data_IF_097502993983
#
_entry.id   IF_097502993983
#
_cell.length_a   1.000
_cell.length_b   1.000
_cell.length_c   1.000
_cell.angle_alpha   90.00
_cell.angle_beta   90.00
_cell.angle_gamma   90.00
#
_symmetry.space_group_name_H-M   'P 1'
#
loop_
_entity.id
_entity.type
_entity.pdbx_description
1 polymer ?
#
# COMPACT_ATOMS: atom_id res chain seq x y z
N UNK A 1 -33.41 9.93 55.87
CA UNK A 1 -32.08 9.47 55.47
C UNK A 1 -32.14 8.45 53.69
N UNK A 2 -32.83 9.44 53.37
CA UNK A 2 -32.88 8.35 51.47
C UNK A 2 -32.71 9.47 50.54
N UNK A 3 -31.57 10.37 50.17
CA UNK A 3 -31.81 10.97 48.94
C UNK A 3 -30.16 11.25 48.67
N UNK A 4 -29.32 10.61 49.08
CA UNK A 4 -27.67 10.47 47.96
C UNK A 4 -27.03 9.73 47.21
N UNK A 5 -28.36 8.80 46.97
CA UNK A 5 -27.75 7.65 45.99
C UNK A 5 -28.04 7.57 44.65
N UNK A 6 -29.10 8.81 44.04
CA UNK A 6 -29.39 9.05 42.96
C UNK A 6 -28.77 9.61 42.23
N UNK A 7 -27.84 11.17 42.57
CA UNK A 7 -27.14 11.66 42.24
C UNK A 7 -25.64 11.57 41.48
N UNK A 8 -25.12 9.95 42.26
CA UNK A 8 -23.87 9.66 41.79
C UNK A 8 -23.70 8.71 40.61
N UNK A 9 -25.29 7.96 40.33
CA UNK A 9 -25.23 7.56 39.02
C UNK A 9 -25.64 7.92 37.74
N UNK A 10 -26.69 9.22 38.13
CA UNK A 10 -26.44 10.08 36.89
C UNK A 10 -25.13 10.91 36.40
N UNK A 11 -24.39 10.98 37.96
CA UNK A 11 -23.05 12.06 37.04
C UNK A 11 -22.17 11.05 36.70
N UNK A 12 -22.17 9.35 36.60
CA UNK A 12 -21.08 8.49 36.31
C UNK A 12 -21.78 8.40 34.79
N UNK A 13 -23.09 8.22 34.29
CA UNK A 13 -23.85 8.10 32.95
C UNK A 13 -23.60 9.23 32.14
N UNK A 14 -23.34 10.30 32.44
CA UNK A 14 -23.45 11.68 31.74
C UNK A 14 -21.60 11.80 31.75
N UNK A 15 -20.47 11.58 32.56
CA UNK A 15 -19.39 11.15 32.27
C UNK A 15 -19.26 10.24 31.06
N UNK A 16 -19.79 8.88 30.92
CA UNK A 16 -19.39 8.29 29.90
C UNK A 16 -19.78 8.46 29.03
N UNK A 17 -21.28 8.80 28.64
CA UNK A 17 -21.66 9.09 27.80
C UNK A 17 -20.93 10.50 26.98
N UNK A 18 -19.91 11.52 27.82
CA UNK A 18 -19.56 12.36 27.38
C UNK A 18 -17.85 12.11 26.84
N UNK A 19 -17.66 11.17 27.69
CA UNK A 19 -16.12 10.05 27.01
C UNK A 19 -16.37 9.51 25.81
N UNK A 20 -17.47 8.76 25.54
CA UNK A 20 -17.62 8.08 24.31
C UNK A 20 -17.73 9.16 23.27
N UNK A 21 -18.57 9.90 23.11
CA UNK A 21 -18.88 11.20 22.52
C UNK A 21 -17.13 11.68 22.11
N UNK A 22 -16.68 12.08 23.22
CA UNK A 22 -14.77 12.81 22.56
C UNK A 22 -14.03 11.77 21.92
N UNK A 23 -14.33 10.68 22.21
CA UNK A 23 -13.40 9.68 21.60
C UNK A 23 -13.97 9.14 20.44
N UNK A 24 -15.26 9.38 19.70
CA UNK A 24 -15.66 8.91 18.61
C UNK A 24 -14.94 10.37 17.76
N UNK A 25 -15.29 11.80 18.59
CA UNK A 25 -14.83 12.91 17.58
C UNK A 25 -13.18 12.59 17.47
N UNK A 26 -12.44 12.74 18.04
CA UNK A 26 -11.02 13.08 18.45
C UNK A 26 -10.90 11.30 17.30
N UNK A 27 -11.64 9.87 17.32
CA UNK A 27 -11.03 9.33 16.38
C UNK A 27 -11.49 9.30 14.79
N UNK A 28 -12.49 10.51 14.51
CA UNK A 28 -12.76 11.01 13.42
C UNK A 28 -11.42 12.17 12.80
N UNK A 29 -11.03 12.92 13.60
CA UNK A 29 -10.28 13.78 13.50
C UNK A 29 -8.60 12.98 13.09
N UNK A 30 -8.35 12.03 13.79
CA UNK A 30 -7.06 11.14 12.93
C UNK A 30 -7.36 10.80 12.05
N UNK A 31 -8.67 10.08 11.89
CA UNK A 31 -8.99 9.51 10.06
C UNK A 31 -8.49 10.77 9.10
N UNK A 32 -9.63 11.99 9.15
CA UNK A 32 -8.92 12.84 8.31
C UNK A 32 -7.55 13.20 8.08
N UNK A 33 -6.98 13.13 9.49
CA UNK A 33 -5.48 14.12 9.68
C UNK A 33 -4.81 12.77 8.72
N UNK A 34 -4.97 11.49 8.78
CA UNK A 34 -4.29 10.24 8.31
C UNK A 34 -4.44 10.38 6.94
N UNK A 35 -6.12 10.56 6.71
CA UNK A 35 -6.13 11.12 4.88
C UNK A 35 -5.37 12.16 4.30
N UNK A 36 -5.35 13.43 4.95
CA UNK A 36 -3.97 14.27 4.61
C UNK A 36 -2.77 13.78 4.46
N UNK A 37 -2.06 13.57 5.24
CA UNK A 37 -0.66 13.05 5.30
C UNK A 37 -0.73 12.12 3.80
N UNK A 38 -1.43 11.31 3.81
CA UNK A 38 -1.79 10.16 2.75
C UNK A 38 -1.37 11.20 1.36
N UNK A 39 -2.26 12.06 1.43
CA UNK A 39 -2.45 12.94 0.31
C UNK A 39 -1.50 13.77 0.26
N UNK A 40 -0.63 14.52 1.12
CA UNK A 40 0.33 14.69 0.64
C UNK A 40 1.84 14.16 0.53
N UNK A 41 1.72 12.98 0.87
CA UNK A 41 2.69 11.65 0.31
C UNK A 41 2.44 12.09 -1.48
N UNK A 42 0.85 11.59 -1.63
CA UNK A 42 0.93 11.14 -3.49
C UNK A 42 1.36 12.40 -4.15
N UNK A 43 1.10 14.14 -3.38
CA UNK A 43 1.55 15.31 -3.78
C UNK A 43 2.79 15.06 -3.88
N UNK A 44 3.65 15.10 -3.12
CA UNK A 44 5.19 14.57 -3.16
C UNK A 44 5.49 14.10 -3.91
N UNK A 45 5.11 12.92 -4.19
CA UNK A 45 5.47 11.75 -5.32
C UNK A 45 5.17 12.08 -6.93
N UNK A 46 4.10 13.27 -7.19
CA UNK A 46 4.19 13.71 -8.14
C UNK A 46 5.31 14.21 -8.79
N UNK A 47 5.31 15.55 -7.75
CA UNK A 47 6.25 16.24 -7.76
C UNK A 47 7.15 16.11 -8.12
N UNK A 48 8.27 15.01 -7.32
CA UNK A 48 8.88 13.94 -7.76
C UNK A 48 9.39 13.48 -9.34
N UNK A 49 8.56 13.00 -9.16
CA UNK A 49 8.05 12.09 -11.03
C UNK A 49 8.37 13.13 -11.80
N UNK A 50 7.48 14.23 -11.58
CA UNK A 50 7.67 15.58 -13.14
C UNK A 50 8.43 16.51 -12.79
N UNK A 51 9.70 16.00 -11.65
CA UNK A 51 10.54 16.97 -11.95
C UNK A 51 11.67 17.17 -12.84
N UNK A 52 12.10 18.99 -13.54
CA UNK A 52 12.42 19.08 -14.05
C UNK A 52 13.74 20.67 -13.49
N UNK A 53 15.21 20.00 -14.19
CA UNK A 53 15.68 20.87 -13.75
C UNK A 53 15.48 22.34 -13.90
N UNK A 54 14.96 22.55 -15.42
CA UNK A 54 14.54 23.63 -15.92
C UNK A 54 13.57 24.51 -15.23
N UNK A 55 13.36 23.83 -14.66
CA UNK A 55 11.69 24.51 -13.57
C UNK A 55 12.27 25.53 -12.89
N UNK A 56 11.70 27.18 -12.89
CA UNK A 56 11.80 27.88 -11.83
C UNK A 56 11.73 27.33 -10.40
N UNK A 57 13.14 27.40 -9.66
CA UNK A 57 13.14 27.30 -8.16
C UNK A 57 13.26 28.53 -7.42
N UNK A 58 13.08 27.88 -6.23
CA UNK A 58 13.19 28.82 -4.74
C UNK A 58 14.56 29.91 -5.07
N UNK A 59 15.51 29.41 -5.93
CA UNK A 59 16.87 30.16 -5.97
C UNK A 59 17.14 30.87 -7.44
N UNK A 60 16.33 30.46 -8.24
CA UNK A 60 16.14 30.52 -9.47
C UNK A 60 15.09 31.04 -10.29
N UNK A 61 14.50 32.30 -9.78
CA UNK A 61 13.01 32.69 -10.21
C UNK A 61 13.03 32.96 -11.83
N UNK A 62 13.12 32.28 -12.90
CA UNK A 62 13.14 32.33 -14.33
C UNK A 62 11.83 32.40 -14.66
N UNK A 63 11.58 33.07 -15.82
CA UNK A 63 10.08 32.98 -16.28
C UNK A 63 9.92 32.39 -17.58
N UNK A 64 10.23 31.01 -16.58
CA UNK A 64 10.28 30.21 -18.26
C UNK A 64 8.90 28.81 -17.66
N UNK A 65 8.70 28.21 -18.79
CA UNK A 65 7.57 27.40 -18.79
C UNK A 65 7.38 26.28 -18.19
N UNK A 66 7.05 25.94 -17.09
CA UNK A 66 6.61 25.32 -15.77
C UNK A 66 6.23 23.97 -16.25
N UNK A 67 7.36 22.92 -16.23
CA UNK A 67 7.03 21.34 -16.68
C UNK A 67 6.38 20.44 -15.60
N UNK A 68 6.68 20.98 -14.90
CA UNK A 68 6.33 20.24 -13.43
C UNK A 68 4.31 20.36 -13.07
N UNK A 69 3.83 18.56 -13.13
CA UNK A 69 2.48 18.54 -13.03
C UNK A 69 1.75 19.80 -12.37
N UNK A 70 2.69 20.11 -11.08
CA UNK A 70 1.63 20.70 -9.57
C UNK A 70 2.46 22.23 -9.85
N UNK A 71 2.88 22.43 -11.18
CA UNK A 71 3.20 23.97 -11.37
C UNK A 71 4.66 24.21 -10.33
N UNK A 72 4.17 25.63 -10.24
CA UNK A 72 5.36 25.82 -9.25
C UNK A 72 5.97 25.76 -7.80
N UNK A 73 4.43 25.33 -7.14
CA UNK A 73 5.03 24.95 -5.97
C UNK A 73 4.91 23.16 -6.00
N UNK A 74 4.79 22.49 -6.96
CA UNK A 74 5.86 21.09 -7.28
C UNK A 74 7.02 21.52 -7.75
N UNK A 75 7.44 22.11 -8.42
CA UNK A 75 9.08 22.26 -8.88
C UNK A 75 9.58 22.73 -7.76
N UNK A 76 9.65 24.17 -6.98
CA UNK A 76 10.19 24.12 -5.48
C UNK A 76 10.20 23.15 -4.12
N UNK A 77 9.03 22.46 -4.69
CA UNK A 77 8.71 21.26 -3.08
C UNK A 77 9.98 20.11 -3.73
N UNK A 78 10.11 20.15 -5.33
CA UNK A 78 10.94 18.42 -5.45
C UNK A 78 11.82 19.47 -6.12
N UNK A 79 12.57 20.05 -6.30
CA UNK A 79 14.19 20.77 -6.30
C UNK A 79 14.52 21.02 -5.11
N UNK A 80 13.73 21.62 -3.56
CA UNK A 80 14.07 21.45 -2.53
C UNK A 80 14.13 20.06 -1.82
N UNK A 81 13.74 19.30 -2.43
CA UNK A 81 13.74 17.81 -1.10
C UNK A 81 15.15 16.98 -2.43
N UNK A 82 15.29 17.45 -3.59
CA UNK A 82 16.79 16.36 -4.51
C UNK A 82 17.37 17.70 -3.91
N UNK A 83 17.54 19.00 -3.93
CA UNK A 83 18.85 19.37 -3.59
C UNK A 83 19.02 18.90 -2.01
N UNK A 84 18.17 18.49 -1.32
CA UNK A 84 18.86 18.82 0.38
C UNK A 84 18.99 17.19 0.47
N UNK A 85 18.44 16.10 -0.26
CA UNK A 85 18.76 14.82 0.30
C UNK A 85 19.50 13.82 -0.95
N UNK A 86 18.80 14.59 -1.91
CA UNK A 86 19.53 13.83 -3.45
C UNK A 86 18.49 12.13 -3.59
N UNK A 87 18.83 11.58 -4.24
CA UNK A 87 17.72 10.74 -4.97
C UNK A 87 17.09 9.99 -3.84
N UNK A 88 17.89 9.57 -2.35
CA UNK A 88 16.80 8.92 -1.53
C UNK A 88 15.31 9.49 -1.23
N UNK A 89 15.40 11.11 -1.91
CA UNK A 89 14.13 11.50 -1.40
C UNK A 89 12.89 11.31 -2.15
N UNK A 90 13.17 10.43 -3.13
CA UNK A 90 11.80 9.14 -4.09
C UNK A 90 11.40 8.49 -3.09
N UNK A 91 12.09 7.89 -1.52
CA UNK A 91 11.53 7.11 -0.45
C UNK A 91 10.34 7.48 0.01
N UNK A 92 10.50 9.30 0.28
CA UNK A 92 9.52 9.85 1.59
C UNK A 92 8.12 9.59 1.09
N UNK A 93 7.74 10.11 -0.18
CA UNK A 93 6.61 9.77 -0.48
C UNK A 93 5.46 9.02 -0.38
N UNK A 94 6.53 7.62 -0.49
CA UNK A 94 6.15 6.17 -0.25
C UNK A 94 5.97 6.07 1.53
N UNK A 95 7.04 6.63 2.34
CA UNK A 95 7.16 6.46 4.05
C UNK A 95 5.75 7.56 4.30
N UNK A 96 5.53 8.47 3.64
CA UNK A 96 4.26 9.31 4.22
C UNK A 96 2.97 8.53 3.87
N UNK A 97 2.73 7.68 2.36
CA UNK A 97 1.64 7.33 2.07
C UNK A 97 0.97 6.34 2.65
N UNK A 98 1.98 5.48 3.15
CA UNK A 98 2.17 4.62 4.56
C UNK A 98 1.45 4.41 5.54
N UNK A 99 2.46 5.74 5.76
CA UNK A 99 1.98 6.40 7.36
C UNK A 99 0.55 6.93 7.44
N UNK A 100 0.07 7.47 6.15
CA UNK A 100 -1.09 8.29 6.41
C UNK A 100 -2.33 6.82 6.12
N UNK A 101 -2.15 5.83 5.56
CA UNK A 101 -2.88 4.53 5.13
C UNK A 101 -2.76 3.89 7.11
N UNK A 102 -1.53 4.05 7.94
CA UNK A 102 -1.21 2.85 9.12
C UNK A 102 -1.87 4.15 10.74
N UNK A 103 -2.18 5.49 10.20
CA UNK A 103 -2.46 6.45 10.87
C UNK A 103 -4.02 6.26 10.76
N UNK A 104 -5.01 6.27 9.49
CA UNK A 104 -6.55 5.49 9.13
C UNK A 104 -6.56 4.28 9.97
N UNK A 105 -5.59 3.41 10.17
CA UNK A 105 -6.17 2.32 10.29
C UNK A 105 -6.05 2.14 11.57
N UNK A 106 -5.19 2.59 12.61
CA UNK A 106 -4.65 2.35 14.08
C UNK A 106 -5.19 3.49 14.58
N UNK A 107 -6.14 4.58 14.10
CA UNK A 107 -6.35 5.37 14.36
C UNK A 107 -4.79 5.91 15.47
N UNK A 108 -3.80 6.07 15.45
CA UNK A 108 -2.63 6.13 16.51
C UNK A 108 -1.95 7.36 15.45
N UNK A 109 -2.26 9.26 16.14
CA UNK A 109 -1.52 9.87 15.59
C UNK A 109 0.27 10.32 15.95
N UNK A 110 0.42 9.19 16.93
CA UNK A 110 2.12 9.13 17.15
C UNK A 110 3.09 8.65 16.26
N UNK A 111 2.07 7.34 15.45
CA UNK A 111 3.00 6.78 14.15
C UNK A 111 3.46 8.05 13.22
N UNK A 112 3.43 8.87 13.25
CA UNK A 112 3.83 9.60 12.72
C UNK A 112 5.01 10.55 12.49
N UNK A 113 5.22 10.67 14.62
CA UNK A 113 6.50 10.83 14.87
C UNK A 113 7.26 9.60 14.59
N UNK A 114 7.17 8.24 14.97
CA UNK A 114 7.61 7.01 14.84
C UNK A 114 8.62 6.71 13.24
N UNK A 115 7.41 7.37 12.46
CA UNK A 115 7.63 7.00 10.98
C UNK A 115 9.04 7.76 10.93
N UNK A 116 8.78 9.31 11.34
CA UNK A 116 9.57 10.44 11.07
C UNK A 116 11.12 10.38 11.75
N UNK A 117 10.83 9.80 12.57
CA UNK A 117 12.39 9.44 13.17
C UNK A 117 13.37 8.30 12.05
N UNK A 118 12.11 7.18 11.61
CA UNK A 118 13.36 6.02 11.36
C UNK A 118 13.14 7.07 9.90
N UNK A 119 12.44 7.85 9.38
CA UNK A 119 12.39 8.61 7.80
C UNK A 119 13.75 9.40 8.05
N UNK A 120 14.39 10.05 8.79
CA UNK A 120 15.56 10.53 9.40
C UNK A 120 16.59 10.09 9.36
N UNK A 121 16.47 8.87 9.75
CA UNK A 121 18.12 7.57 9.76
C UNK A 121 17.98 6.90 8.60
N UNK A 122 17.10 6.66 8.27
CA UNK A 122 17.34 6.16 6.16
C UNK A 122 17.89 7.03 5.65
N UNK A 123 16.98 8.30 5.36
CA UNK A 123 17.64 9.33 4.59
C UNK A 123 19.40 9.53 5.14
N UNK A 124 19.58 9.81 6.20
CA UNK A 124 20.75 9.92 6.78
C UNK A 124 22.27 9.30 5.66
N UNK A 125 21.51 7.96 6.15
CA UNK A 125 22.55 6.55 5.25
C UNK A 125 22.36 6.59 3.86
N UNK A 126 21.16 6.90 3.59
CA UNK A 126 20.75 6.89 1.90
C UNK A 126 21.55 7.87 1.26
N UNK A 127 21.67 9.18 1.86
CA UNK A 127 22.15 9.96 1.39
C UNK A 127 23.50 10.28 1.19
N UNK A 128 23.98 9.52 2.52
CA UNK A 128 25.70 8.91 2.17
C UNK A 128 26.30 8.14 1.37
N UNK A 129 24.88 7.14 1.50
CA UNK A 129 24.99 6.12 -0.08
C UNK A 129 25.37 6.82 -1.29
N UNK A 130 24.65 7.84 -1.54
CA UNK A 130 23.90 7.92 -2.92
C UNK A 130 25.82 8.93 -3.24
N UNK A 131 25.99 9.43 -2.34
CA UNK A 131 26.92 10.45 -2.49
C UNK A 131 28.40 10.10 -2.33
N UNK A 132 28.55 8.91 -1.92
CA UNK A 132 30.12 8.01 -1.72
C UNK A 132 30.22 7.36 -3.07
N UNK A 133 28.86 6.66 -3.46
CA UNK A 133 29.26 5.33 -4.43
C UNK A 133 28.78 5.81 -6.03
N UNK A 134 28.11 6.88 -6.20
CA UNK A 134 27.09 7.36 -7.46
C UNK A 134 26.85 8.57 -7.87
N UNK A 135 28.16 9.56 -7.06
CA UNK A 135 28.37 10.95 -7.33
C UNK A 135 28.45 11.57 -8.35
N UNK A 136 29.28 11.02 -9.12
CA UNK A 136 29.24 10.97 -10.70
C UNK A 136 28.33 10.74 -11.85
N UNK A 137 27.19 9.92 -11.38
CA UNK A 137 26.61 9.47 -12.20
C UNK A 137 24.91 10.01 -12.71
N UNK A 138 25.01 11.14 -11.81
CA UNK A 138 24.45 12.36 -11.52
C UNK A 138 23.89 13.61 -12.13
N UNK A 139 24.14 14.33 -12.90
CA UNK A 139 24.51 15.53 -13.85
C UNK A 139 22.77 16.33 -13.37
N UNK A 140 22.07 15.80 -12.93
CA UNK A 140 20.32 16.66 -13.09
C UNK A 140 20.51 17.47 -12.05
N UNK A 141 21.37 17.05 -11.01
CA UNK A 141 21.27 17.89 -9.65
C UNK A 141 22.80 18.64 -9.33
N UNK A 142 22.33 19.88 -8.38
CA UNK A 142 23.57 20.57 -8.59
C UNK A 142 24.34 20.04 -7.41
N UNK A 143 23.95 19.40 -6.07
CA UNK A 143 24.18 18.76 -5.43
C UNK A 143 24.95 17.14 -5.28
N UNK A 144 24.31 16.98 -6.57
CA UNK A 144 24.43 15.20 -6.76
C UNK A 144 23.84 14.40 -6.62
N UNK A 145 23.59 13.02 -6.55
CA UNK A 145 23.26 12.00 -6.40
C UNK A 145 22.53 12.18 -4.53
N UNK A 146 23.53 12.50 -3.86
CA UNK A 146 23.34 12.47 -2.66
C UNK A 146 22.86 13.71 -1.71
N UNK A 147 22.77 14.80 -2.29
CA UNK A 147 22.22 15.91 -2.55
C UNK A 147 23.31 16.70 -1.05
N UNK A 148 22.60 17.89 -1.01
CA UNK A 148 23.98 18.52 0.18
C UNK A 148 24.07 17.88 1.00
N UNK A 149 23.00 16.64 2.04
CA UNK A 149 23.31 16.19 3.15
C UNK A 149 24.63 15.37 3.19
N UNK A 150 24.14 13.96 1.93
CA UNK A 150 25.23 13.67 1.74
C UNK A 150 26.42 14.07 1.56
N UNK A 151 27.25 14.59 0.70
CA UNK A 151 28.17 15.56 0.29
C UNK A 151 28.44 16.07 1.61
N UNK A 152 27.49 17.04 2.46
CA UNK A 152 28.29 17.35 4.04
C UNK A 152 28.54 16.35 4.90
N UNK A 153 27.86 15.09 4.79
CA UNK A 153 28.47 13.79 5.86
C UNK A 153 29.81 13.28 4.60
N UNK A 154 29.70 12.81 3.78
CA UNK A 154 30.87 12.34 2.89
C UNK A 154 32.06 12.96 3.40
N UNK A 155 31.80 14.44 3.46
CA UNK A 155 33.46 15.36 3.77
C UNK A 155 33.65 14.96 5.11
N UNK A 156 32.75 15.11 5.87
CA UNK A 156 33.16 15.68 7.50
C UNK A 156 33.09 14.43 8.18
N UNK A 157 32.52 13.66 8.20
CA UNK A 157 31.99 12.47 9.49
C UNK A 157 32.45 11.04 9.66
N UNK A 158 32.98 10.59 8.31
CA UNK A 158 32.91 9.06 7.75
C UNK A 158 33.57 9.09 6.79
N UNK A 159 34.80 9.78 6.24
CA UNK A 159 35.36 9.32 5.20
C UNK A 159 36.73 8.45 5.32
N UNK A 160 37.14 8.67 6.35
CA UNK A 160 38.48 7.77 6.46
C UNK A 160 38.17 6.31 6.85
N UNK A 161 37.14 6.47 7.51
CA UNK A 161 36.36 4.88 8.10
C UNK A 161 36.24 4.33 6.52
N UNK A 162 35.22 4.74 5.81
CA UNK A 162 34.61 4.22 4.57
C UNK A 162 35.42 4.29 3.33
N UNK A 163 36.48 4.87 3.59
CA UNK A 163 37.53 4.84 2.84
C UNK A 163 38.55 3.49 2.81
N UNK A 164 38.63 2.86 4.19
CA UNK A 164 39.37 2.05 4.54
C UNK A 164 38.80 0.79 4.21
N UNK A 165 37.03 0.18 4.18
CA UNK A 165 36.61 -0.63 3.73
C UNK A 165 35.58 -0.61 2.98
N UNK A 166 36.27 0.11 1.83
CA UNK A 166 34.86 -0.04 0.52
C UNK A 166 33.92 -0.52 0.10
N UNK A 167 34.49 -1.77 0.25
CA UNK A 167 33.18 -3.46 -0.22
C UNK A 167 32.19 -3.56 0.96
N UNK A 168 33.01 -3.38 2.13
CA UNK A 168 32.07 -3.42 3.27
C UNK A 168 31.01 -2.18 3.47
N UNK A 169 31.71 -0.96 3.69
CA UNK A 169 30.83 -0.05 3.16
C UNK A 169 29.73 0.07 2.86
N UNK A 170 29.70 -0.68 1.30
CA UNK A 170 28.96 -0.38 0.19
C UNK A 170 27.49 -1.37 0.94
N UNK A 171 27.71 -2.27 0.98
CA UNK A 171 26.88 -3.30 1.52
C UNK A 171 25.75 -2.76 3.05
N UNK A 172 27.32 -2.36 4.09
CA UNK A 172 26.76 -1.73 5.12
C UNK A 172 25.30 -0.67 5.54
N UNK A 173 25.70 0.43 4.21
CA UNK A 173 25.09 1.34 4.49
C UNK A 173 23.88 1.34 3.46
N UNK A 174 23.97 0.58 2.08
CA UNK A 174 22.70 -0.44 1.69
C UNK A 174 21.72 -0.91 2.66
N UNK A 175 21.96 -1.84 3.42
CA UNK A 175 21.51 -2.44 4.54
C UNK A 175 21.05 -1.63 5.50
N UNK A 176 21.17 -0.99 5.68
CA UNK A 176 21.20 -0.02 7.04
C UNK A 176 19.80 0.77 6.17
N UNK A 177 20.15 1.35 5.12
CA UNK A 177 19.21 2.29 4.80
C UNK A 177 17.86 1.25 4.35
N UNK A 178 18.37 0.20 3.79
CA UNK A 178 16.68 -0.53 3.40
C UNK A 178 16.05 -1.13 5.03
N UNK A 179 16.74 -1.21 5.54
CA UNK A 179 16.34 -1.77 7.06
C UNK A 179 15.48 -1.06 7.73
N UNK A 180 16.29 0.66 7.56
CA UNK A 180 15.24 1.33 8.41
C UNK A 180 14.02 1.96 7.60
N UNK A 181 14.25 2.35 6.19
CA UNK A 181 12.95 2.19 5.30
C UNK A 181 12.14 1.26 5.76
N UNK A 182 12.52 0.01 5.75
CA UNK A 182 10.96 -1.08 6.01
C UNK A 182 10.79 -0.95 7.51
N UNK A 183 11.32 -0.63 8.47
CA UNK A 183 10.86 0.01 9.41
C UNK A 183 10.01 1.74 9.47
N UNK A 184 10.15 2.38 8.54
CA UNK A 184 9.63 3.65 8.79
C UNK A 184 8.02 3.19 7.91
N UNK A 185 8.05 2.31 7.13
CA UNK A 185 6.17 1.67 6.92
C UNK A 185 5.96 0.94 7.50
N UNK A 186 6.35 1.11 8.66
CA UNK A 186 5.65 -0.61 9.35
C UNK A 186 5.31 -1.73 9.13
N UNK A 187 6.46 -2.12 8.48
CA UNK A 187 6.35 -3.28 7.13
C UNK A 187 5.99 -4.80 7.78
N UNK A 188 4.62 -4.93 7.93
CA UNK A 188 4.34 -6.46 8.57
C UNK A 188 4.49 -7.53 7.35
N UNK A 189 5.47 -8.10 7.86
CA UNK A 189 6.33 -9.17 6.38
C UNK A 189 4.74 -10.16 6.28
N UNK A 190 3.89 -10.28 7.09
CA UNK A 190 3.20 -11.24 6.88
C UNK A 190 1.84 -10.70 5.93
N UNK A 191 1.65 -9.44 6.21
CA UNK A 191 0.75 -8.84 5.09
C UNK A 191 0.71 -8.66 4.20
N UNK A 192 2.26 -8.46 3.82
CA UNK A 192 2.97 -8.36 2.79
C UNK A 192 2.97 -9.76 1.84
N UNK A 193 3.38 -11.05 2.53
CA UNK A 193 3.21 -12.25 2.09
C UNK A 193 1.53 -12.70 1.27
N UNK A 194 0.68 -11.91 2.25
CA UNK A 194 -0.69 -12.34 2.18
C UNK A 194 -1.06 -11.32 0.37
N UNK A 195 -0.76 -10.28 0.56
CA UNK A 195 -1.12 -9.37 -0.84
C UNK A 195 -0.01 -9.81 -1.79
N UNK A 196 1.32 -10.46 -1.36
CA UNK A 196 2.06 -11.45 -2.86
C UNK A 196 1.03 -12.47 -3.26
N UNK A 197 0.64 -13.35 -2.24
CA UNK A 197 -0.40 -14.47 -2.53
C UNK A 197 -1.19 -13.74 -3.25
N UNK A 198 -2.15 -13.09 -3.18
CA UNK A 198 -3.45 -12.37 -3.72
C UNK A 198 -3.20 -12.13 -4.88
N UNK A 199 -2.26 -11.03 -5.02
CA UNK A 199 -1.69 -10.82 -6.58
C UNK A 199 -1.27 -12.43 -7.45
N UNK A 200 -0.27 -12.95 -6.91
CA UNK A 200 -0.39 -13.97 -7.90
C UNK A 200 -0.96 -15.07 -8.02
N UNK A 201 -2.04 -15.58 -6.60
CA UNK A 201 -3.38 -15.90 -7.35
C UNK A 201 -4.33 -15.71 -8.20
N UNK A 202 -4.40 -14.04 -8.03
CA UNK A 202 -5.36 -13.37 -9.19
C UNK A 202 -4.38 -12.76 -10.65
N UNK A 203 -3.18 -12.71 -11.07
CA UNK A 203 -2.34 -13.25 -12.06
C UNK A 203 -2.25 -14.90 -13.01
N UNK A 204 -2.12 -15.74 -11.55
CA UNK A 204 -2.02 -17.08 -12.21
C UNK A 204 -3.53 -17.80 -11.94
N UNK A 205 -4.50 -17.43 -11.47
CA UNK A 205 -4.96 -17.88 -11.02
C UNK A 205 -6.54 -17.67 -12.75
N UNK A 206 -6.14 -18.35 -13.39
CA UNK A 206 -6.22 -18.25 -15.01
C UNK A 206 -7.78 -19.02 -14.31
N UNK A 207 -9.17 -18.06 -14.51
CA UNK A 207 -10.12 -18.98 -14.46
C UNK A 207 -10.38 -20.42 -14.17
N UNK A 208 -9.99 -20.95 -13.43
CA UNK A 208 -10.90 -22.04 -12.55
C UNK A 208 -12.75 -21.17 -12.42
N UNK A 209 -13.48 -21.25 -13.59
CA UNK A 209 -14.76 -21.27 -13.21
C UNK A 209 -15.17 -22.18 -12.60
N UNK A 210 -15.49 -22.49 -11.11
CA UNK A 210 -16.39 -23.11 -10.36
C UNK A 210 -17.41 -23.54 -10.54
N UNK A 211 -17.75 -24.31 -11.64
CA UNK A 211 -18.79 -25.13 -12.08
C UNK A 211 -19.12 -25.51 -10.79
N UNK A 212 -19.92 -25.28 -9.85
CA UNK A 212 -20.74 -25.61 -8.89
C UNK A 212 -21.68 -27.11 -9.60
N UNK A 213 -21.12 -28.03 -9.36
CA UNK A 213 -21.47 -29.35 -9.44
C UNK A 213 -23.24 -29.23 -10.01
N UNK A 214 -23.56 -29.54 -10.77
CA UNK A 214 -25.30 -29.20 -10.90
C UNK A 214 -25.92 -29.91 -10.12
N UNK A 215 -25.36 -30.70 -9.79
CA UNK A 215 -26.24 -31.89 -8.74
C UNK A 215 -26.20 -31.45 -7.10
N UNK A 216 -25.15 -30.48 -6.75
CA UNK A 216 -25.24 -29.58 -5.94
C UNK A 216 -26.65 -28.89 -5.55
N UNK A 217 -26.24 -28.32 -6.80
CA UNK A 217 -27.75 -26.72 -7.16
C UNK A 217 -28.72 -27.73 -6.71
N UNK A 218 -28.71 -28.56 -7.92
CA UNK A 218 -30.31 -29.35 -7.25
C UNK A 218 -30.75 -30.03 -6.64
N UNK A 219 -29.65 -30.51 -5.51
CA UNK A 219 -30.06 -30.91 -3.96
C UNK A 219 -30.38 -29.90 -3.16
N UNK A 220 -29.88 -28.59 -3.16
CA UNK A 220 -29.94 -27.50 -2.42
C UNK A 220 -31.06 -26.92 -2.49
N UNK A 221 -32.00 -27.05 -3.52
CA UNK A 221 -33.20 -26.21 -3.98
C UNK A 221 -34.53 -27.21 -4.16
N UNK A 222 -34.37 -28.38 -4.16
CA UNK A 222 -35.36 -29.43 -3.87
C UNK A 222 -34.93 -30.44 -3.71
N UNK A 223 -35.85 -30.48 -2.37
CA UNK A 223 -35.53 -31.78 -1.43
C UNK A 223 -36.00 -33.20 -1.82
N UNK A 224 -35.45 -34.15 -2.68
CA UNK A 224 -34.87 -35.56 -3.43
C UNK A 224 -36.63 -36.00 -2.52
N UNK A 225 -37.09 -36.00 -1.85
CA UNK A 225 -38.60 -36.92 -1.36
C UNK A 225 -39.50 -35.90 -2.26
N UNK A 226 -39.50 -34.70 -2.37
CA UNK A 226 -40.52 -34.25 -3.28
C UNK A 226 -40.45 -34.49 -5.07
N UNK A 227 -39.20 -34.66 -5.45
CA UNK A 227 -38.72 -35.27 -6.54
C UNK A 227 -39.75 -36.65 -7.40
N UNK A 228 -39.41 -37.13 -6.26
CA UNK A 228 -40.42 -38.68 -6.20
C UNK A 228 -41.93 -38.95 -6.15
N UNK A 229 -42.01 -37.49 -5.74
CA UNK A 229 -43.59 -37.20 -5.62
C UNK A 229 -44.47 -36.36 -6.85
N UNK A 230 -43.19 -36.05 -7.87
CA UNK A 230 -43.31 -35.02 -8.86
C UNK A 230 -43.72 -35.98 -10.04
N UNK A 231 -42.68 -37.16 -9.90
CA UNK A 231 -42.84 -38.03 -11.03
C UNK A 231 -44.07 -39.32 -10.93
N UNK A 232 -44.84 -38.19 -11.50
CA UNK A 232 -45.95 -39.35 -11.60
C UNK A 232 -46.19 -40.38 -11.88
N UNK A 233 -46.23 -41.58 -11.22
CA UNK A 233 -46.58 -43.16 -11.33
C UNK A 233 -47.45 -43.32 -12.66
N UNK A 234 -48.61 -42.20 -13.19
CA UNK A 234 -49.41 -42.75 -13.89
C UNK A 234 -49.22 -41.50 -14.85
N UNK A 235 -48.56 -41.50 -15.89
CA UNK A 235 -48.53 -40.75 -17.43
C UNK A 235 -49.36 -41.92 -18.19
N UNK A 236 -50.70 -41.71 -18.72
CA UNK A 236 -51.73 -42.72 -19.50
C UNK A 236 -51.19 -43.05 -20.67
N UNK A 237 -50.13 -42.71 -21.21
CA UNK A 237 -49.95 -43.17 -22.22
C UNK A 237 -48.27 -43.61 -22.25
N UNK A 238 -47.95 -44.03 -21.68
CA UNK A 238 -46.74 -44.87 -21.76
C UNK A 238 -46.75 -46.37 -20.96
N UNK A 239 -47.80 -46.89 -22.18
CA UNK A 239 -47.75 -48.65 -21.51
C UNK A 239 -46.09 -49.23 -21.77
N UNK A 240 -45.45 -49.42 -20.72
CA UNK A 240 -44.26 -50.10 -20.59
C UNK A 240 -44.60 -51.82 -21.58
N UNK A 241 -44.34 -51.77 -22.91
CA UNK A 241 -44.07 -52.42 -23.91
C UNK A 241 -42.82 -52.95 -23.66
N UNK A 242 -42.55 -54.61 -22.83
CA UNK A 242 -41.76 -55.55 -22.71
C UNK A 242 -41.02 -55.16 -23.70
N UNK A 243 -39.24 -55.38 -23.51
CA UNK A 243 -38.35 -56.14 -24.74
C UNK A 243 -38.36 -55.69 -25.77
N UNK A 244 -37.99 -54.57 -26.19
CA UNK A 244 -37.05 -54.49 -27.88
C UNK A 244 -35.85 -53.94 -27.26
N UNK A 245 -34.68 -55.16 -27.92
CA UNK A 245 -33.01 -54.55 -27.92
C UNK A 245 -32.82 -53.25 -28.77
N UNK A 246 -32.42 -52.39 -28.07
CA UNK A 246 -31.93 -50.79 -28.54
C UNK A 246 -30.77 -51.34 -29.71
N UNK A 247 -31.30 -51.27 -30.82
CA UNK A 247 -29.78 -51.59 -32.15
C UNK A 247 -29.43 -49.59 -31.50
N UNK A 248 -27.89 -50.02 -31.30
CA UNK A 248 -26.89 -48.64 -31.72
C UNK A 248 -26.98 -48.64 -33.13
N UNK A 249 -27.44 -47.49 -33.33
CA UNK A 249 -26.74 -46.51 -34.96
C UNK A 249 -25.32 -46.46 -34.82
N UNK A 250 -24.60 -47.34 -35.09
CA UNK A 250 -23.55 -46.60 -35.50
C UNK A 250 -23.45 -46.05 -37.04
N UNK A 251 -23.41 -44.78 -37.49
CA UNK A 251 -23.28 -44.04 -38.48
C UNK A 251 -21.70 -43.96 -39.04
N UNK A 252 -21.22 -45.12 -39.38
CA UNK A 252 -20.32 -44.60 -40.28
C UNK A 252 -20.42 -43.76 -41.30
N UNK A 253 -20.06 -42.42 -41.63
CA UNK A 253 -19.87 -41.78 -42.71
C UNK A 253 -18.29 -41.57 -42.91
N UNK A 254 -17.85 -42.03 -43.47
CA UNK A 254 -16.43 -42.40 -44.22
C UNK A 254 -16.98 -41.64 -46.02
N UNK A 255 -15.58 -40.84 -46.06
CA UNK A 255 -15.49 -40.69 -47.60
C UNK A 255 -16.37 -40.64 -48.95
N UNK A 256 -16.30 -39.18 -48.73
CA UNK A 256 -15.72 -38.78 -50.50
C UNK A 256 -15.82 -37.17 -50.49
#
# INVERSE_FOLDING_TARGET
MIQSGKFDSSDMDIKKLSNTALTFITNRLIEIFGICVLLMGFLILIALISYSPEDPNFIFPENTIIKNVLGYQGSVTSDFILQSIGLIGYLLPVTYIFTGLDIFRRKEILLIIENTFFVTIYVFFGSLFFSKFYSENFTLYINGSGGFVGNYLSENFLINLLNKYDNFSYYLLLLLTLLFFILSINFSLKNFISIVKKILNFLFNKNSKNYTNKDELINEFIPQDEIKDIIQENLPFIKAENNRPCLLYTSDAADD
#
